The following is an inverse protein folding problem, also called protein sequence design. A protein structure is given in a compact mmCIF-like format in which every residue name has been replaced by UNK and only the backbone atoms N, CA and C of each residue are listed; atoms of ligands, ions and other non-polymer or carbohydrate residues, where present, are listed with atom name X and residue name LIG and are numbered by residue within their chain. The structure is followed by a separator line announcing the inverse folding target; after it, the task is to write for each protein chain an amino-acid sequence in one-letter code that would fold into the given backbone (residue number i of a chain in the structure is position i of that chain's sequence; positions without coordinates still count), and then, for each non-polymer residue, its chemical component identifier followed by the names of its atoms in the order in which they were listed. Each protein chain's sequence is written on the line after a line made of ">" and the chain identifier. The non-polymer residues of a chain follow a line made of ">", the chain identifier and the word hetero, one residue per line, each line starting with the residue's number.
data_IF_795790386525
#
_entry.id   IF_795790386525
#
_cell.length_a   1.000
_cell.length_b   1.000
_cell.length_c   1.000
_cell.angle_alpha   90.00
_cell.angle_beta   90.00
_cell.angle_gamma   90.00
#
_symmetry.space_group_name_H-M   'P 1'
#
loop_
_entity.id
_entity.type
_entity.pdbx_description
1 polymer ?
#
# COMPACT_ATOMS: atom_id res chain seq x y z
N UNK A 1 25.22 -14.15 -77.89
CA UNK A 1 25.97 -14.23 -77.05
C UNK A 1 25.09 -13.46 -75.39
N UNK A 2 25.04 -14.54 -74.76
CA UNK A 2 24.74 -14.23 -73.29
C UNK A 2 24.73 -14.68 -72.35
N UNK A 3 26.01 -15.21 -71.74
CA UNK A 3 26.65 -15.97 -70.14
C UNK A 3 25.35 -15.97 -69.18
N UNK A 4 24.62 -16.62 -68.41
CA UNK A 4 24.37 -16.60 -67.49
C UNK A 4 25.13 -16.76 -66.53
N UNK A 5 25.50 -15.65 -64.86
CA UNK A 5 26.55 -15.97 -64.20
C UNK A 5 26.21 -17.64 -63.35
N UNK A 6 27.25 -18.14 -62.72
CA UNK A 6 26.92 -18.85 -62.08
C UNK A 6 26.61 -18.77 -60.27
N UNK A 7 25.88 -19.41 -59.49
CA UNK A 7 25.94 -19.27 -58.27
C UNK A 7 26.86 -19.09 -57.64
N UNK A 8 27.77 -17.50 -56.63
CA UNK A 8 28.00 -17.25 -55.83
C UNK A 8 28.25 -18.35 -54.52
N UNK A 9 29.64 -18.64 -54.50
CA UNK A 9 29.49 -19.40 -52.54
C UNK A 9 28.84 -18.63 -52.08
N UNK A 10 27.62 -19.08 -50.84
CA UNK A 10 27.60 -18.17 -49.74
C UNK A 10 28.95 -18.57 -49.00
N UNK A 11 29.35 -17.32 -48.61
CA UNK A 11 31.01 -17.88 -47.01
C UNK A 11 29.98 -18.20 -46.23
N UNK A 12 29.87 -19.46 -45.45
CA UNK A 12 29.51 -20.18 -44.35
C UNK A 12 30.19 -19.46 -43.18
N UNK A 13 29.66 -18.30 -42.71
CA UNK A 13 29.72 -18.05 -41.49
C UNK A 13 30.09 -19.11 -40.66
N UNK A 14 31.08 -19.65 -40.06
CA UNK A 14 31.14 -20.52 -38.82
C UNK A 14 30.13 -21.16 -38.11
N UNK A 15 29.78 -22.18 -37.06
CA UNK A 15 28.50 -22.10 -36.26
C UNK A 15 29.40 -21.04 -34.95
N UNK A 16 28.54 -20.22 -34.34
CA UNK A 16 28.83 -19.44 -33.27
C UNK A 16 28.92 -20.64 -32.18
N UNK A 17 29.71 -20.84 -32.27
CA UNK A 17 29.55 -22.27 -30.41
C UNK A 17 28.89 -21.15 -29.57
N UNK A 18 27.60 -21.38 -29.42
CA UNK A 18 26.52 -20.98 -28.50
C UNK A 18 27.10 -21.84 -26.95
N UNK A 19 27.02 -21.47 -25.89
CA UNK A 19 27.61 -21.75 -25.27
C UNK A 19 26.36 -21.39 -24.17
N UNK A 20 25.22 -22.69 -24.41
CA UNK A 20 23.87 -22.76 -23.80
C UNK A 20 24.09 -23.56 -21.81
N UNK A 21 23.43 -22.77 -21.17
CA UNK A 21 23.62 -23.10 -19.94
C UNK A 21 22.91 -24.46 -19.55
N UNK A 22 23.75 -25.17 -18.85
CA UNK A 22 23.72 -25.91 -18.21
C UNK A 22 22.34 -26.49 -17.66
N UNK A 23 21.92 -27.66 -17.72
CA UNK A 23 20.72 -27.99 -16.96
C UNK A 23 20.88 -28.32 -16.03
N UNK A 24 22.03 -28.72 -15.68
CA UNK A 24 22.65 -29.33 -14.16
C UNK A 24 22.27 -27.53 -13.13
N UNK A 25 23.38 -26.57 -14.19
CA UNK A 25 23.16 -25.16 -13.61
C UNK A 25 21.43 -24.85 -13.27
N UNK A 26 20.78 -24.59 -14.22
CA UNK A 26 19.52 -24.56 -14.28
C UNK A 26 19.05 -25.34 -12.91
N UNK A 27 18.67 -26.26 -13.03
CA UNK A 27 18.15 -27.13 -11.59
C UNK A 27 18.77 -26.63 -10.23
N UNK A 28 20.02 -25.82 -9.83
CA UNK A 28 20.86 -25.72 -8.74
C UNK A 28 20.46 -24.05 -8.55
N UNK A 29 20.06 -24.00 -9.47
CA UNK A 29 20.02 -22.01 -9.77
C UNK A 29 18.23 -21.82 -9.02
N UNK A 30 17.39 -22.79 -9.66
CA UNK A 30 15.64 -23.10 -9.28
C UNK A 30 15.59 -23.58 -7.26
N UNK A 31 16.45 -24.37 -7.18
CA UNK A 31 16.49 -24.89 -5.94
C UNK A 31 16.97 -23.58 -4.98
N UNK A 32 17.69 -22.98 -5.15
CA UNK A 32 18.25 -21.32 -4.67
C UNK A 32 17.18 -20.70 -4.85
N UNK A 33 16.71 -20.12 -5.54
CA UNK A 33 15.72 -19.31 -5.71
C UNK A 33 13.97 -19.93 -5.01
N UNK A 34 14.31 -20.96 -5.33
CA UNK A 34 12.90 -21.63 -4.08
C UNK A 34 12.85 -21.57 -2.34
N UNK A 35 14.25 -21.67 -2.25
CA UNK A 35 14.81 -21.63 -0.85
C UNK A 35 14.98 -20.24 -0.21
N UNK A 36 15.13 -19.04 -1.05
CA UNK A 36 15.18 -17.71 -1.04
C UNK A 36 13.40 -17.03 -0.74
N UNK A 37 12.83 -17.91 -2.03
CA UNK A 37 11.21 -16.94 -2.31
C UNK A 37 10.66 -17.32 -0.56
N UNK A 38 10.97 -18.78 -0.07
CA UNK A 38 10.18 -19.20 0.95
C UNK A 38 10.56 -18.26 2.34
N UNK A 39 11.47 -17.77 2.49
CA UNK A 39 11.64 -16.46 3.49
C UNK A 39 11.58 -14.97 3.15
N UNK A 40 11.48 -14.86 1.55
CA UNK A 40 11.03 -13.37 1.44
C UNK A 40 9.45 -12.98 1.16
N UNK A 41 8.65 -14.52 0.59
CA UNK A 41 7.42 -14.02 0.47
C UNK A 41 6.33 -13.70 2.22
N UNK A 42 6.81 -14.36 2.85
CA UNK A 42 6.14 -13.74 4.22
C UNK A 42 6.47 -12.45 4.53
N UNK A 43 7.82 -12.21 4.74
CA UNK A 43 8.44 -10.63 4.96
C UNK A 43 7.71 -9.71 4.17
N UNK A 44 7.73 -9.70 2.64
CA UNK A 44 7.34 -9.03 1.52
C UNK A 44 5.68 -8.71 2.27
N UNK A 45 4.98 -9.70 2.13
CA UNK A 45 3.52 -9.57 2.59
C UNK A 45 3.33 -8.87 3.86
N UNK A 46 3.95 -8.81 4.86
CA UNK A 46 3.91 -8.36 5.86
C UNK A 46 4.22 -6.60 5.28
N UNK A 47 4.97 -6.35 4.55
CA UNK A 47 5.62 -4.77 4.43
C UNK A 47 4.72 -4.28 3.61
N UNK A 48 4.03 -5.09 2.82
CA UNK A 48 3.05 -4.61 2.03
C UNK A 48 1.30 -4.27 2.84
N UNK A 49 1.45 -5.26 4.17
CA UNK A 49 0.65 -4.82 4.78
C UNK A 49 0.91 -3.52 5.73
N UNK A 50 1.74 -3.69 5.66
CA UNK A 50 2.21 -2.14 6.26
C UNK A 50 2.16 -0.64 5.86
N UNK A 51 2.85 -0.52 4.99
CA UNK A 51 2.55 0.66 3.79
C UNK A 51 1.12 0.66 3.40
N UNK A 52 -0.01 -0.36 3.38
CA UNK A 52 -1.20 0.17 2.81
C UNK A 52 -1.81 0.88 4.39
N UNK A 53 -1.29 0.23 5.55
CA UNK A 53 -1.98 0.92 6.76
C UNK A 53 -1.31 2.61 6.73
N UNK A 54 -0.35 2.14 6.55
CA UNK A 54 0.58 3.95 6.86
C UNK A 54 -0.21 4.67 5.60
N UNK A 55 -0.55 4.29 4.37
CA UNK A 55 -1.39 4.33 3.34
C UNK A 55 -2.57 4.93 3.65
N UNK A 56 -3.44 4.13 4.38
CA UNK A 56 -4.67 4.64 5.04
C UNK A 56 -4.29 5.58 6.08
N UNK A 57 -3.94 5.66 7.04
CA UNK A 57 -3.70 6.89 7.46
C UNK A 57 -3.73 8.34 7.26
N UNK A 58 -2.99 7.79 6.14
CA UNK A 58 -2.21 9.50 5.34
C UNK A 58 -3.33 9.65 4.33
N UNK A 59 -4.38 8.98 4.31
CA UNK A 59 -5.38 9.31 3.23
C UNK A 59 -6.55 10.22 4.58
N UNK A 60 -6.61 9.38 5.45
CA UNK A 60 -7.66 9.94 6.40
C UNK A 60 -6.97 11.42 7.21
N UNK A 61 -5.37 11.51 6.93
CA UNK A 61 -4.60 12.70 8.32
C UNK A 61 -4.49 13.72 7.42
N UNK A 62 -5.11 14.03 6.17
CA UNK A 62 -5.39 15.05 5.09
C UNK A 62 -6.48 16.08 5.87
N UNK A 63 -7.51 15.21 6.27
CA UNK A 63 -8.53 16.27 7.16
C UNK A 63 -8.35 16.41 7.78
N UNK A 64 -7.01 16.56 8.61
CA UNK A 64 -7.19 16.96 9.82
C UNK A 64 -6.78 18.61 9.90
N UNK A 65 -6.23 19.57 8.93
CA UNK A 65 -6.05 20.77 8.36
C UNK A 65 -7.42 21.34 8.25
N UNK A 66 -8.75 20.65 7.77
CA UNK A 66 -10.25 20.77 7.16
C UNK A 66 -11.05 20.19 8.95
N UNK A 67 -10.74 19.75 9.35
CA UNK A 67 -10.80 19.78 11.12
C UNK A 67 -10.75 21.03 11.81
N UNK A 68 -9.49 21.03 12.17
CA UNK A 68 -9.01 22.59 12.76
C UNK A 68 -9.88 23.58 12.23
N UNK A 69 -9.46 24.01 10.98
CA UNK A 69 -10.41 25.40 10.35
C UNK A 69 -11.89 25.21 10.26
N UNK A 70 -12.34 24.61 10.68
CA UNK A 70 -13.83 24.25 11.01
C UNK A 70 -14.47 24.41 12.38
N UNK A 71 -13.27 23.72 12.65
CA UNK A 71 -13.43 23.96 14.88
C UNK A 71 -13.26 25.29 14.71
N UNK A 72 -12.07 26.16 14.35
CA UNK A 72 -11.87 27.72 14.43
C UNK A 72 -13.06 28.78 14.25
N UNK A 73 -13.25 27.79 13.06
CA UNK A 73 -14.60 28.90 12.43
C UNK A 73 -16.01 28.44 13.60
N UNK A 74 -16.22 27.54 14.64
CA UNK A 74 -17.06 27.28 15.26
C UNK A 74 -18.25 26.30 14.55
N UNK A 75 -18.43 25.74 13.65
CA UNK A 75 -19.03 24.93 12.74
C UNK A 75 -18.87 23.49 12.70
N UNK A 76 -19.83 22.70 13.04
CA UNK A 76 -19.94 21.23 12.66
C UNK A 76 -19.46 20.79 11.70
N UNK A 77 -18.60 19.49 12.08
CA UNK A 77 -18.43 18.46 11.10
C UNK A 77 -18.92 17.28 11.08
N UNK A 78 -20.06 17.13 10.26
CA UNK A 78 -20.67 16.12 10.29
C UNK A 78 -20.65 14.82 8.81
N UNK A 79 -19.65 15.61 8.14
CA UNK A 79 -19.47 14.67 7.06
C UNK A 79 -17.97 14.56 6.39
N UNK A 80 -17.21 13.76 6.08
CA UNK A 80 -15.87 13.40 5.17
C UNK A 80 -15.26 14.95 4.48
N UNK A 81 -16.30 15.01 3.63
CA UNK A 81 -16.67 15.96 2.56
C UNK A 81 -16.47 17.38 2.73
N UNK A 82 -16.71 17.72 4.62
CA UNK A 82 -16.90 18.40 5.09
C UNK A 82 -15.23 19.35 5.13
N UNK A 83 -14.48 18.06 5.35
CA UNK A 83 -12.88 18.38 5.93
C UNK A 83 -12.19 18.11 4.72
N UNK A 84 -12.97 17.85 3.46
CA UNK A 84 -11.72 17.65 1.90
C UNK A 84 -11.56 16.29 2.09
N UNK A 85 -12.16 14.96 2.65
CA UNK A 85 -11.85 13.90 2.14
C UNK A 85 -13.51 13.55 1.69
N UNK A 86 -13.30 12.04 0.95
CA UNK A 86 -13.92 11.88 0.53
C UNK A 86 -15.01 10.84 1.24
N UNK A 87 -15.85 9.95 1.07
CA UNK A 87 -16.40 8.97 1.87
C UNK A 87 -15.99 7.52 1.46
N UNK A 88 -15.25 7.69 0.36
CA UNK A 88 -14.84 6.28 0.47
C UNK A 88 -13.17 6.55 -0.41
N UNK A 89 -12.09 5.85 0.16
CA UNK A 89 -10.62 6.01 -0.72
C UNK A 89 -10.35 4.57 -1.27
N UNK A 90 -9.20 4.36 -1.68
CA UNK A 90 -8.09 3.16 -2.42
C UNK A 90 -8.40 2.31 -1.21
N UNK A 91 -7.85 2.80 0.56
CA UNK A 91 -7.53 1.70 1.37
C UNK A 91 -8.97 1.93 2.53
N UNK A 92 -9.61 2.48 3.04
CA UNK A 92 -10.71 3.02 3.37
C UNK A 92 -12.13 2.85 2.54
N UNK A 93 -13.01 1.35 3.52
CA UNK A 93 -14.11 1.38 2.41
C UNK A 93 -15.29 2.11 2.61
N UNK A 94 -15.38 3.12 4.31
CA UNK A 94 -15.98 4.14 4.77
C UNK A 94 -14.97 4.55 5.66
N UNK A 95 -15.35 6.36 5.48
CA UNK A 95 -14.45 7.03 5.84
C UNK A 95 -15.72 7.94 6.62
N UNK A 96 -15.89 8.21 8.04
CA UNK A 96 -16.87 8.80 8.92
C UNK A 96 -15.77 9.90 10.02
N UNK A 97 -17.01 10.89 9.63
CA UNK A 97 -16.67 12.21 10.80
C UNK A 97 -17.64 12.32 12.26
N UNK A 98 -17.19 12.19 13.42
CA UNK A 98 -17.81 12.33 14.27
C UNK A 98 -17.30 14.15 15.32
N UNK A 99 -18.40 14.66 15.88
CA UNK A 99 -17.91 15.49 16.62
C UNK A 99 -18.55 15.60 17.79
N UNK A 100 -17.93 15.72 19.16
CA UNK A 100 -18.49 16.09 20.39
C UNK A 100 -18.17 17.56 20.54
N UNK A 101 -19.45 17.97 20.16
CA UNK A 101 -19.98 19.59 20.29
C UNK A 101 -20.20 19.85 21.38
N UNK A 102 -20.22 19.13 22.43
CA UNK A 102 -19.44 19.93 23.60
C UNK A 102 -18.61 20.65 23.87
N UNK A 103 -17.10 19.94 23.32
CA UNK A 103 -15.80 19.67 24.30
C UNK A 103 -15.15 20.22 22.65
N UNK A 104 -15.28 19.85 21.32
CA UNK A 104 -14.67 19.87 20.59
C UNK A 104 -14.06 19.01 20.18
N UNK A 105 -13.74 17.91 20.80
CA UNK A 105 -13.34 16.61 20.26
C UNK A 105 -13.54 16.04 18.88
N UNK A 106 -12.63 15.56 18.07
CA UNK A 106 -13.71 14.99 16.55
C UNK A 106 -12.63 13.90 16.53
N UNK A 107 -13.47 12.47 16.28
CA UNK A 107 -13.48 11.50 15.18
C UNK A 107 -12.42 11.44 14.01
N UNK A 108 -12.31 10.89 13.34
CA UNK A 108 -11.77 10.88 11.79
C UNK A 108 -12.01 9.04 11.62
N UNK A 109 -12.76 8.53 10.95
CA UNK A 109 -12.72 6.74 11.28
C UNK A 109 -12.85 6.47 9.68
N UNK A 110 -11.90 5.67 9.42
CA UNK A 110 -11.55 5.26 8.65
C UNK A 110 -11.40 3.57 8.82
N UNK A 111 -12.89 2.67 8.07
CA UNK A 111 -12.96 1.29 8.16
C UNK A 111 -12.55 1.17 6.79
N UNK A 112 -11.48 0.29 7.45
CA UNK A 112 -10.46 -0.26 6.23
C UNK A 112 -11.22 -1.50 5.28
N UNK A 113 -10.46 -1.55 4.25
CA UNK A 113 -10.89 -2.18 3.18
C UNK A 113 -10.53 -3.36 3.26
N UNK A 114 -11.44 -4.76 3.35
CA UNK A 114 -11.22 -5.81 3.66
C UNK A 114 -9.66 -6.77 2.94
N UNK A 115 -8.85 -6.67 3.69
CA UNK A 115 -7.01 -7.26 3.21
C UNK A 115 -6.73 -8.61 3.65
N UNK A 116 -6.14 -9.70 2.32
CA UNK A 116 -5.94 -11.24 3.26
C UNK A 116 -4.98 -10.78 4.19
N UNK A 117 -3.85 -9.75 3.83
CA UNK A 117 -2.91 -9.24 4.49
C UNK A 117 -3.12 -8.38 6.29
N UNK A 118 -4.10 -7.62 6.61
CA UNK A 118 -4.56 -7.04 7.13
C UNK A 118 -5.32 -7.39 7.87
N UNK A 119 -6.88 -8.27 7.30
CA UNK A 119 -7.95 -8.18 7.82
C UNK A 119 -9.12 -6.88 7.33
N UNK A 120 -10.14 -7.11 8.20
CA UNK A 120 -11.09 -5.98 8.62
C UNK A 120 -10.66 -5.13 9.92
N UNK A 121 -10.96 -4.05 10.04
CA UNK A 121 -10.79 -3.13 11.15
C UNK A 121 -11.06 -1.66 11.05
N UNK A 122 -11.05 -0.82 11.87
CA UNK A 122 -11.01 0.29 11.77
C UNK A 122 -9.56 1.07 12.09
N UNK A 123 -9.39 2.36 11.43
CA UNK A 123 -8.36 3.34 11.65
C UNK A 123 -8.51 4.76 12.27
N UNK A 124 -8.66 4.89 13.47
CA UNK A 124 -9.16 6.20 13.86
C UNK A 124 -8.11 7.21 14.25
N UNK A 125 -8.49 8.14 13.97
CA UNK A 125 -7.59 9.78 14.27
C UNK A 125 -8.31 10.44 14.92
N UNK A 126 -8.16 10.59 16.65
CA UNK A 126 -8.90 11.20 17.54
C UNK A 126 -8.49 12.81 18.07
N UNK A 127 -8.88 13.43 17.88
CA UNK A 127 -8.24 14.98 18.27
C UNK A 127 -9.17 15.44 19.64
N UNK A 128 -8.40 15.39 20.72
CA UNK A 128 -8.95 15.86 21.63
C UNK A 128 -9.24 17.34 21.82
N UNK A 129 -10.09 17.63 23.13
CA UNK A 129 -10.37 18.79 23.51
C UNK A 129 -8.99 20.20 23.18
N UNK A 130 -7.78 19.41 23.72
CA UNK A 130 -6.87 20.40 23.53
C UNK A 130 -5.53 20.84 21.82
N UNK A 131 -6.69 20.04 21.38
CA UNK A 131 -5.97 19.75 19.59
C UNK A 131 -4.67 19.08 19.49
N UNK A 132 -4.73 17.72 20.18
CA UNK A 132 -3.39 16.50 20.03
C UNK A 132 -4.36 15.70 19.40
N UNK A 133 -3.61 15.10 18.18
CA UNK A 133 -4.32 13.71 17.66
C UNK A 133 -3.30 12.91 17.99
N UNK A 134 -4.29 11.95 18.29
CA UNK A 134 -4.07 10.20 18.52
C UNK A 134 -4.32 9.57 17.42
N UNK A 135 -3.65 8.41 17.06
CA UNK A 135 -3.86 7.39 15.82
C UNK A 135 -4.23 6.18 16.92
N UNK A 136 -5.64 5.65 16.48
CA UNK A 136 -5.74 4.37 17.05
C UNK A 136 -6.43 3.37 15.77
N UNK A 137 -6.34 1.97 16.41
CA UNK A 137 -6.74 1.13 15.67
C UNK A 137 -7.13 -0.22 16.03
N UNK A 138 -8.73 -1.09 15.81
CA UNK A 138 -8.75 -1.86 15.74
C UNK A 138 -8.26 -3.39 15.59
N UNK A 139 -7.42 -3.31 14.68
CA UNK A 139 -6.69 -4.17 13.84
C UNK A 139 -6.40 -5.46 14.34
N UNK A 140 -6.46 -6.47 14.20
CA UNK A 140 -6.41 -7.56 14.98
C UNK A 140 -4.92 -8.09 15.34
N UNK A 141 -3.76 -7.49 14.24
CA UNK A 141 -2.57 -7.81 14.12
C UNK A 141 -1.77 -6.31 14.35
N UNK A 142 -1.53 -6.02 15.15
CA UNK A 142 -1.05 -4.83 15.99
C UNK A 142 0.32 -4.77 15.53
N UNK A 143 1.39 -5.50 14.99
CA UNK A 143 2.84 -5.85 14.54
C UNK A 143 2.75 -5.02 13.19
N UNK A 144 1.38 -4.64 12.80
CA UNK A 144 1.51 -4.26 11.46
C UNK A 144 1.16 -2.72 11.76
N UNK A 145 1.04 -2.23 12.70
CA UNK A 145 0.44 -0.78 12.70
C UNK A 145 1.04 0.14 12.27
N UNK A 146 0.98 1.29 11.66
CA UNK A 146 2.05 2.38 11.69
C UNK A 146 2.54 3.12 13.18
N UNK A 147 4.00 3.61 12.60
CA UNK A 147 4.39 4.25 14.38
C UNK A 147 3.77 5.40 14.39
N UNK A 148 2.99 5.13 15.92
CA UNK A 148 2.15 6.38 16.69
C UNK A 148 1.30 5.92 16.54
N UNK A 149 0.22 4.66 15.64
CA UNK A 149 -0.94 4.61 16.04
C UNK A 149 -1.00 3.57 17.34
N UNK A 150 -1.74 3.37 17.94
CA UNK A 150 -2.13 2.38 19.04
C UNK A 150 -3.16 1.16 18.79
N UNK A 151 -3.49 0.58 19.87
CA UNK A 151 -4.95 -0.24 20.00
C UNK A 151 -5.82 0.57 20.65
#
# INVERSE_FOLDING_TARGET
>A
MNTVPGPTPRAGTGPSRQKGFSLVELMVVVAIIGILAMIALPQYQRFSAKAKLAGALAEVAGGKVGVESLLAEGSDITTPASIGLPETSSRCDAIAVTTDVTNGATSINCELKNDAAIGSGNLTLDRDSEGVWLCRSDISDQSLLPQGCQA
#
